data_IF_527557423525
#
_entry.id   IF_527557423525
#
_cell.length_a   1.000
_cell.length_b   1.000
_cell.length_c   1.000
_cell.angle_alpha   90.00
_cell.angle_beta   90.00
_cell.angle_gamma   90.00
#
_symmetry.space_group_name_H-M   'P 1'
#
loop_
_entity.id
_entity.type
_entity.pdbx_description
1 polymer ?
#
# COMPACT_ATOMS: atom_id res chain seq x y z
N UNK A 1 -5.94 -26.19 21.44
CA UNK A 1 -4.93 -25.14 22.31
C UNK A 1 -4.90 -24.44 21.21
N UNK A 2 -5.41 -23.17 21.69
CA UNK A 2 -4.75 -21.68 20.43
C UNK A 2 -3.20 -21.83 20.76
N UNK A 3 -2.71 -21.93 19.72
CA UNK A 3 -1.34 -21.21 19.63
C UNK A 3 -0.84 -20.32 19.94
N UNK A 4 -0.09 -19.70 21.09
CA UNK A 4 0.42 -18.37 22.08
C UNK A 4 0.84 -17.35 20.26
N UNK A 5 0.33 -16.22 20.24
CA UNK A 5 0.87 -15.16 19.18
C UNK A 5 2.14 -14.95 19.40
N UNK A 6 2.98 -15.10 18.77
CA UNK A 6 4.02 -14.44 18.92
C UNK A 6 4.02 -12.68 19.33
N UNK A 7 5.08 -12.60 19.61
CA UNK A 7 5.28 -10.95 20.09
C UNK A 7 5.83 -10.17 18.50
N UNK A 8 6.45 -10.60 17.59
CA UNK A 8 6.07 -10.04 16.69
C UNK A 8 4.69 -9.60 15.83
N UNK A 9 3.71 -10.48 16.86
CA UNK A 9 2.65 -10.01 15.59
C UNK A 9 1.14 -9.01 16.97
N UNK A 10 2.43 -8.88 17.73
CA UNK A 10 1.48 -7.66 18.65
C UNK A 10 2.09 -6.47 18.31
N UNK A 11 0.95 -4.99 18.48
CA UNK A 11 1.02 -3.53 18.35
C UNK A 11 0.94 -3.23 19.28
N UNK A 12 1.85 -2.92 20.54
CA UNK A 12 2.37 -2.77 22.09
C UNK A 12 1.76 -1.27 22.11
N UNK A 13 1.29 -0.11 21.18
CA UNK A 13 1.05 1.22 21.24
C UNK A 13 -0.14 0.99 20.40
N UNK A 14 -0.80 -0.23 19.58
CA UNK A 14 -2.04 -0.27 19.30
C UNK A 14 -1.89 0.63 17.64
N UNK A 15 -1.00 0.62 16.96
CA UNK A 15 -1.03 1.16 15.66
C UNK A 15 -0.41 -0.22 14.55
N UNK A 16 -0.76 -0.08 13.76
CA UNK A 16 -0.49 -0.82 12.32
C UNK A 16 -0.35 -0.61 11.45
N UNK A 17 0.44 -0.69 10.58
CA UNK A 17 0.58 -0.55 8.94
C UNK A 17 -0.22 -1.23 8.55
N UNK A 18 -0.96 -1.29 7.24
CA UNK A 18 -1.72 -2.11 6.31
C UNK A 18 -1.72 -0.90 4.75
N UNK A 19 -1.23 -2.22 3.90
CA UNK A 19 -0.95 -2.23 2.22
C UNK A 19 -2.10 -3.20 1.74
N UNK A 20 -2.66 -2.34 0.74
CA UNK A 20 -3.90 -3.00 0.26
C UNK A 20 -3.74 -2.07 -1.50
N UNK A 21 -4.02 -3.45 -2.03
CA UNK A 21 -4.22 -3.14 -4.01
C UNK A 21 -5.71 -2.98 -4.45
N UNK A 22 -5.30 -1.79 -5.60
CA UNK A 22 -6.63 -1.05 -6.04
C UNK A 22 -6.18 -1.95 -7.32
N UNK A 23 -7.22 -1.89 -8.29
CA UNK A 23 -6.86 -2.07 -9.76
C UNK A 23 -8.04 -1.11 -10.49
N UNK A 24 -7.49 -0.62 -11.37
CA UNK A 24 -8.56 0.13 -12.41
C UNK A 24 -9.43 -0.70 -13.28
N UNK A 25 -10.78 -1.08 -13.21
CA UNK A 25 -11.08 -1.60 -14.50
C UNK A 25 -12.30 -0.74 -15.13
N UNK A 26 -12.08 -0.63 -16.04
CA UNK A 26 -13.08 0.37 -17.18
C UNK A 26 -14.67 -0.42 -17.40
N UNK A 27 -15.64 0.60 -17.57
CA UNK A 27 -16.82 0.46 -17.93
C UNK A 27 -16.47 -0.70 -19.12
N UNK A 28 -16.29 0.22 -20.41
CA UNK A 28 -15.77 -0.35 -21.81
C UNK A 28 -14.98 -1.78 -21.93
N UNK A 29 -14.56 -2.52 -20.82
CA UNK A 29 -13.64 -3.27 -20.96
C UNK A 29 -14.27 -4.96 -20.18
N UNK A 30 -13.83 -5.92 -20.56
CA UNK A 30 -14.38 -7.05 -20.05
C UNK A 30 -13.55 -7.13 -19.13
N UNK A 31 -13.83 -7.73 -17.88
CA UNK A 31 -12.91 -8.64 -16.60
C UNK A 31 -11.34 -9.06 -17.90
N UNK A 32 -10.33 -8.47 -17.29
CA UNK A 32 -8.87 -9.25 -17.77
C UNK A 32 -8.14 -10.55 -16.85
N UNK A 33 -7.83 -11.42 -17.91
CA UNK A 33 -7.52 -12.64 -17.79
C UNK A 33 -5.88 -12.33 -16.70
N UNK A 34 -5.18 -13.35 -16.51
CA UNK A 34 -4.59 -13.16 -15.51
C UNK A 34 -2.90 -12.25 -15.76
N UNK A 35 -2.90 -12.50 -17.01
CA UNK A 35 -1.11 -11.73 -17.53
C UNK A 35 -1.67 -10.59 -18.65
N UNK A 36 -2.96 -10.39 -18.60
CA UNK A 36 -2.87 -8.75 -19.11
C UNK A 36 -2.60 -7.67 -18.20
N UNK A 37 -1.85 -6.49 -18.60
CA UNK A 37 -1.22 -5.34 -18.11
C UNK A 37 -2.64 -4.51 -17.69
N UNK A 38 -2.25 -4.24 -16.11
CA UNK A 38 -3.37 -3.16 -15.88
C UNK A 38 -2.78 -1.54 -15.12
N UNK A 39 -3.29 -0.85 -15.10
CA UNK A 39 -3.01 0.33 -13.77
C UNK A 39 -3.63 -0.58 -12.16
N UNK A 40 -2.41 -0.13 -11.51
CA UNK A 40 -3.15 -0.34 -9.99
C UNK A 40 -2.26 0.33 -9.45
N UNK A 41 -2.98 0.52 -8.25
CA UNK A 41 -2.57 1.59 -6.88
C UNK A 41 -2.47 0.64 -5.92
N UNK A 42 -1.18 0.73 -5.03
CA UNK A 42 -0.66 -0.08 -3.95
C UNK A 42 -0.90 1.28 -2.74
N UNK A 43 -1.14 1.15 -1.82
CA UNK A 43 -1.99 2.10 -0.93
C UNK A 43 -1.54 1.90 0.65
N UNK A 44 -1.13 2.64 0.99
CA UNK A 44 -0.37 1.95 2.63
C UNK A 44 -0.74 3.05 3.51
N UNK A 45 -1.12 2.80 4.61
CA UNK A 45 -2.47 3.60 5.66
C UNK A 45 -1.92 3.00 6.93
N UNK A 46 -2.06 4.14 8.13
CA UNK A 46 -2.30 3.64 9.15
C UNK A 46 -3.32 3.12 9.93
N UNK A 47 -3.30 2.11 10.48
CA UNK A 47 -4.81 1.74 11.63
C UNK A 47 -4.37 1.61 12.88
N UNK A 48 -5.16 2.18 13.84
CA UNK A 48 -5.51 1.88 14.97
C UNK A 48 -6.08 1.19 15.20
N UNK A 49 -5.82 -0.25 16.27
CA UNK A 49 -6.41 -1.27 17.05
C UNK A 49 -5.43 -2.02 17.78
N UNK A 50 -6.65 -2.51 18.49
CA UNK A 50 -6.07 -2.86 19.81
C UNK A 50 -5.89 -4.45 19.96
N UNK A 51 -5.66 -5.11 18.62
CA UNK A 51 -5.37 -6.11 18.23
C UNK A 51 -5.72 -6.47 16.48
N UNK A 52 -4.63 -7.74 15.91
CA UNK A 52 -4.75 -7.79 14.80
C UNK A 52 -5.79 -8.12 13.83
N UNK A 53 -6.98 -9.18 14.50
CA UNK A 53 -8.27 -8.52 13.94
C UNK A 53 -8.68 -7.66 13.55
N UNK A 54 -8.79 -6.93 14.88
CA UNK A 54 -9.60 -5.28 14.74
C UNK A 54 -9.09 -5.11 13.48
N UNK A 55 -7.69 -4.97 13.77
CA UNK A 55 -7.06 -4.05 12.55
C UNK A 55 -7.02 -4.34 11.17
N UNK A 56 -7.13 -5.74 10.87
CA UNK A 56 -7.89 -6.92 9.34
C UNK A 56 -9.00 -6.04 9.04
N UNK A 57 -9.51 -5.98 9.96
CA UNK A 57 -11.48 -5.39 9.57
C UNK A 57 -11.60 -4.39 9.56
N UNK A 58 -10.91 -3.18 9.89
CA UNK A 58 -10.74 -2.23 9.48
C UNK A 58 -10.02 -1.69 8.49
N UNK A 59 -8.84 -2.29 8.13
CA UNK A 59 -7.74 -2.21 6.70
C UNK A 59 -8.68 -2.58 5.79
N UNK A 60 -9.82 -4.06 6.03
CA UNK A 60 -10.74 -4.14 5.28
C UNK A 60 -11.75 -3.06 4.31
N UNK A 61 -12.26 -2.51 5.38
CA UNK A 61 -12.96 -1.24 5.04
C UNK A 61 -12.74 -0.35 4.68
N UNK A 62 -11.19 0.70 5.39
CA UNK A 62 -10.70 1.69 4.54
C UNK A 62 -10.52 1.27 3.27
N UNK A 63 -10.18 -0.33 2.85
CA UNK A 63 -9.93 -0.70 1.41
C UNK A 63 -10.86 -0.77 0.35
N UNK A 64 -11.86 -0.63 0.95
CA UNK A 64 -13.79 -0.98 0.24
C UNK A 64 -13.91 0.28 0.11
N UNK A 65 -13.93 1.34 1.03
CA UNK A 65 -14.10 2.90 0.64
C UNK A 65 -13.43 3.11 -0.23
N UNK A 66 -11.91 2.90 -0.49
CA UNK A 66 -11.39 3.78 -1.27
C UNK A 66 -11.77 2.67 -2.87
N UNK A 67 -12.59 1.97 -3.47
CA UNK A 67 -12.98 1.69 -4.56
C UNK A 67 -14.40 2.43 -4.63
N UNK A 68 -13.49 3.54 -5.30
CA UNK A 68 -14.45 4.93 -5.71
C UNK A 68 -14.64 4.94 -7.61
N UNK A 69 -15.76 4.79 -8.42
CA UNK A 69 -15.28 5.50 -9.77
C UNK A 69 -14.31 7.06 -10.18
N UNK A 70 -14.03 6.63 -11.27
CA UNK A 70 -13.34 7.54 -12.14
C UNK A 70 -13.21 7.64 -13.26
N UNK A 71 -12.88 8.92 -14.22
CA UNK A 71 -13.18 9.30 -15.15
C UNK A 71 -12.12 9.52 -15.79
N UNK A 72 -12.11 9.01 -17.42
CA UNK A 72 -11.04 9.34 -18.08
C UNK A 72 -10.80 10.98 -18.71
N UNK A 73 -9.15 11.25 -17.87
CA UNK A 73 -8.84 12.69 -18.40
C UNK A 73 -9.04 13.27 -19.97
N UNK A 74 -8.75 12.53 -20.81
CA UNK A 74 -9.04 12.49 -22.33
C UNK A 74 -10.17 12.30 -23.19
N UNK A 75 -11.24 11.40 -21.81
CA UNK A 75 -12.62 10.96 -22.50
C UNK A 75 -13.54 11.61 -21.03
N UNK A 76 -14.05 11.71 -20.54
CA UNK A 76 -14.78 12.02 -19.77
C UNK A 76 -15.99 11.36 -19.71
N UNK A 77 -16.09 11.27 -20.79
CA UNK A 77 -17.24 10.19 -21.07
C UNK A 77 -17.23 8.62 -20.94
N UNK A 78 -15.92 8.30 -21.00
CA UNK A 78 -15.25 6.66 -20.53
C UNK A 78 -15.48 7.10 -19.19
N UNK A 79 -15.62 5.84 -18.58
CA UNK A 79 -15.86 5.88 -16.75
C UNK A 79 -15.24 4.54 -16.60
N UNK A 80 -14.81 4.29 -14.84
CA UNK A 80 -14.53 2.85 -14.91
C UNK A 80 -14.16 3.25 -13.56
N UNK A 81 -13.92 2.18 -12.69
CA UNK A 81 -13.96 1.56 -10.94
C UNK A 81 -12.64 1.39 -10.86
N UNK A 82 -12.11 1.97 -8.78
CA UNK A 82 -11.00 0.96 -8.59
C UNK A 82 -11.86 -0.22 -8.05
N UNK A 83 -11.07 -1.61 -8.18
CA UNK A 83 -11.92 -2.91 -7.65
C UNK A 83 -10.25 -2.77 -6.62
N UNK A 84 -10.97 -3.44 -5.30
CA UNK A 84 -10.23 -3.93 -4.43
C UNK A 84 -9.46 -5.29 -4.39
N UNK A 85 -8.66 -5.85 -5.18
CA UNK A 85 -7.99 -7.28 -5.01
C UNK A 85 -7.65 -7.63 -3.98
N UNK A 86 -7.45 -7.11 -2.98
CA UNK A 86 -6.98 -7.34 -1.21
C UNK A 86 -5.55 -6.35 -0.46
N UNK A 87 -5.46 -6.95 0.62
CA UNK A 87 -4.67 -6.48 1.19
C UNK A 87 -3.35 -7.28 1.29
N UNK A 88 -1.91 -6.47 1.06
CA UNK A 88 -0.82 -7.41 0.47
C UNK A 88 -0.02 -7.39 1.94
N UNK A 89 -0.11 -6.45 2.94
CA UNK A 89 0.78 -6.62 4.18
C UNK A 89 -0.50 -5.96 4.95
N UNK A 90 -0.09 -6.48 6.04
CA UNK A 90 -0.45 -5.69 7.63
C UNK A 90 0.56 -5.94 8.69
N UNK A 91 0.95 -4.87 9.16
CA UNK A 91 2.39 -5.20 10.28
C UNK A 91 2.20 -4.34 11.06
N UNK A 92 2.09 -4.90 12.62
CA UNK A 92 2.43 -4.12 14.18
C UNK A 92 3.24 -2.85 13.89
N UNK A 93 2.82 -1.52 14.54
CA UNK A 93 3.77 -0.67 14.74
C UNK A 93 4.70 -1.06 16.18
N UNK A 94 5.53 -1.23 16.60
CA UNK A 94 6.55 -1.60 17.93
C UNK A 94 6.62 -0.11 18.53
N UNK A 95 7.08 1.15 17.78
CA UNK A 95 7.84 2.05 18.36
C UNK A 95 6.32 3.22 18.84
N UNK A 96 6.41 3.77 19.94
CA UNK A 96 5.15 5.26 19.62
C UNK A 96 5.82 6.07 19.01
N UNK A 97 4.90 6.95 18.40
CA UNK A 97 4.98 7.94 17.53
C UNK A 97 5.55 9.08 17.78
N UNK A 98 7.06 9.23 17.72
CA UNK A 98 8.03 10.56 18.09
C UNK A 98 8.52 10.80 16.97
N UNK A 99 9.79 11.52 16.99
CA UNK A 99 10.72 11.85 15.76
C UNK A 99 11.67 10.79 15.98
N UNK A 100 11.95 9.97 15.04
CA UNK A 100 12.76 8.75 14.23
C UNK A 100 12.37 7.32 14.33
N UNK A 101 10.88 7.73 14.90
CA UNK A 101 9.91 6.19 15.53
C UNK A 101 10.11 5.38 13.67
N UNK A 102 9.96 4.08 13.80
CA UNK A 102 10.13 3.17 13.19
C UNK A 102 9.01 2.89 12.74
N UNK A 103 8.47 2.95 11.16
CA UNK A 103 7.13 2.68 10.86
C UNK A 103 7.11 1.23 10.06
N UNK A 104 7.99 1.16 9.45
CA UNK A 104 8.02 -0.27 8.52
C UNK A 104 9.64 -0.89 8.77
N UNK A 105 10.09 -1.70 8.69
CA UNK A 105 11.05 -2.27 8.52
C UNK A 105 11.08 -3.70 7.62
N UNK A 106 12.56 -4.22 6.45
CA UNK A 106 12.08 -5.50 5.55
C UNK A 106 13.64 -5.96 6.00
N UNK A 107 13.54 -7.29 6.38
CA UNK A 107 15.00 -8.08 6.04
C UNK A 107 14.99 -8.74 4.73
N UNK A 108 16.60 -8.50 4.59
CA UNK A 108 16.90 -8.97 3.55
C UNK A 108 18.12 -10.12 4.11
N UNK A 109 18.02 -11.65 3.73
CA UNK A 109 18.99 -12.49 4.29
C UNK A 109 20.23 -12.59 3.41
N UNK A 110 20.47 -12.43 2.16
CA UNK A 110 21.61 -12.65 1.36
C UNK A 110 21.16 -11.58 0.03
N UNK A 111 21.56 -10.21 0.15
CA UNK A 111 22.12 -9.90 -1.30
C UNK A 111 23.35 -9.11 -1.15
N UNK A 112 23.48 -8.81 -2.38
CA UNK A 112 25.11 -8.69 -2.80
C UNK A 112 25.00 -7.28 -2.15
N UNK A 113 25.76 -6.62 -1.73
CA UNK A 113 26.50 -5.08 -0.54
C UNK A 113 26.11 -4.16 -1.93
N UNK A 114 26.77 -4.34 -3.34
CA UNK A 114 26.66 -3.30 -4.81
C UNK A 114 24.82 -3.31 -4.68
N UNK A 115 24.05 -4.41 -4.54
CA UNK A 115 22.99 -4.36 -4.72
C UNK A 115 22.25 -3.01 -3.64
N UNK A 116 22.26 -3.33 -2.61
CA UNK A 116 22.27 -2.45 -1.11
C UNK A 116 22.29 -1.11 -1.76
N UNK A 117 23.78 -0.70 -1.91
CA UNK A 117 24.31 0.42 -2.56
C UNK A 117 23.90 1.17 -3.72
N UNK A 118 22.98 0.31 -4.50
CA UNK A 118 21.83 0.30 -5.93
C UNK A 118 20.80 1.17 -5.53
N UNK A 119 20.16 1.06 -4.35
CA UNK A 119 19.41 1.44 -3.93
C UNK A 119 19.36 2.64 -3.45
N UNK A 120 20.31 2.99 -2.87
CA UNK A 120 20.91 4.86 -2.32
C UNK A 120 20.07 5.30 -3.79
N UNK A 121 19.22 6.68 -3.76
CA UNK A 121 19.20 7.44 -4.69
C UNK A 121 20.01 9.15 -4.27
N UNK A 122 20.23 9.66 -5.21
CA UNK A 122 20.51 10.72 -4.61
C UNK A 122 19.64 11.82 -4.24
N UNK A 123 19.82 13.19 -3.49
CA UNK A 123 18.57 13.67 -2.70
C UNK A 123 18.11 14.08 -3.11
N UNK A 124 18.07 14.98 -4.86
CA UNK A 124 17.31 15.26 -5.79
C UNK A 124 16.15 14.14 -6.46
N UNK A 125 16.95 12.38 -6.42
CA UNK A 125 15.72 11.71 -6.32
C UNK A 125 14.69 10.81 -5.61
N UNK A 126 14.92 11.51 -4.73
CA UNK A 126 13.97 11.30 -3.10
C UNK A 126 12.68 11.84 -3.41
N UNK A 127 11.65 11.33 -3.21
CA UNK A 127 10.28 11.58 -3.53
C UNK A 127 9.87 13.25 -2.84
N UNK A 128 10.56 13.40 -2.41
CA UNK A 128 9.80 14.90 -1.66
C UNK A 128 10.80 15.90 -1.93
N UNK A 129 11.48 15.78 -3.27
CA UNK A 129 12.73 16.54 -3.66
C UNK A 129 12.45 16.36 -5.48
N UNK A 130 11.54 15.44 -5.76
CA UNK A 130 11.50 15.13 -7.64
C UNK A 130 10.17 16.37 -7.15
N UNK A 131 10.37 17.38 -8.23
CA UNK A 131 9.44 18.31 -8.53
C UNK A 131 8.81 18.03 -9.80
N UNK A 132 9.42 17.26 -10.77
CA UNK A 132 8.64 16.43 -11.62
C UNK A 132 7.53 16.63 -11.40
N UNK A 133 5.86 16.76 -12.80
CA UNK A 133 5.19 16.61 -12.37
C UNK A 133 4.39 15.02 -12.51
N UNK A 134 3.82 14.75 -11.68
CA UNK A 134 3.47 13.09 -11.47
C UNK A 134 2.34 12.61 -13.38
N UNK A 135 2.46 11.65 -13.45
CA UNK A 135 2.16 11.05 -14.40
C UNK A 135 0.58 11.28 -14.54
N UNK A 136 0.21 11.46 -13.27
CA UNK A 136 -1.43 12.13 -13.43
C UNK A 136 -2.09 13.10 -13.82
N UNK A 137 -1.42 14.08 -14.17
CA UNK A 137 -1.40 15.58 -15.04
C UNK A 137 -1.97 15.07 -15.97
N UNK A 138 -1.42 14.26 -17.29
CA UNK A 138 -1.91 13.31 -18.29
C UNK A 138 -2.27 12.15 -18.24
N UNK A 139 -3.59 12.47 -17.92
CA UNK A 139 -4.36 10.98 -19.08
C UNK A 139 -4.99 12.08 -20.18
#
# INVERSE_FOLDING_TARGET
MQSKIPIRNHAPHGWWVATYILRAAWDDQAEPVEDEACCAWENTILVQADHRETAYSKAQAFAAEACTEFEDTSDPTRKGKWVLEGLTSLLPIYEEFEDGAEIIWTEYASIPVQKIRSWIRPKERLEAFDDTPGRAEFG
#
